data_IF_059089568423
#
_entry.id   IF_059089568423
#
_cell.length_a   1.000
_cell.length_b   1.000
_cell.length_c   1.000
_cell.angle_alpha   90.00
_cell.angle_beta   90.00
_cell.angle_gamma   90.00
#
_symmetry.space_group_name_H-M   'P 1'
#
loop_
_entity.id
_entity.type
_entity.pdbx_description
1 polymer ?
#
# COMPACT_ATOMS: atom_id res chain seq x y z
N UNK A 1 -22.98 -23.78 -21.93
CA UNK A 1 -21.70 -23.37 -21.13
C UNK A 1 -21.52 -22.12 -20.61
N UNK A 2 -20.81 -22.32 -19.37
CA UNK A 2 -20.26 -21.51 -18.64
C UNK A 2 -19.67 -20.42 -19.06
N UNK A 3 -19.88 -19.44 -19.56
CA UNK A 3 -18.75 -17.85 -19.85
C UNK A 3 -17.70 -17.40 -18.98
N UNK A 4 -16.98 -17.97 -17.99
CA UNK A 4 -16.50 -17.75 -16.81
C UNK A 4 -16.11 -16.30 -17.03
N UNK A 5 -16.31 -14.99 -16.69
CA UNK A 5 -15.94 -13.75 -17.35
C UNK A 5 -14.66 -13.93 -16.99
N UNK A 6 -13.55 -13.91 -17.61
CA UNK A 6 -11.76 -13.47 -17.63
C UNK A 6 -11.90 -11.93 -17.42
N UNK A 7 -11.76 -11.71 -16.02
CA UNK A 7 -11.19 -10.39 -15.37
C UNK A 7 -9.61 -10.06 -16.27
N UNK A 8 -9.72 -8.82 -17.11
CA UNK A 8 -8.76 -8.43 -17.78
C UNK A 8 -7.58 -7.60 -16.89
N UNK A 9 -6.92 -8.17 -16.20
CA UNK A 9 -5.98 -7.78 -15.32
C UNK A 9 -4.59 -7.19 -16.69
N UNK A 10 -3.84 -6.34 -16.63
CA UNK A 10 -2.93 -6.30 -17.25
C UNK A 10 -1.94 -4.96 -16.41
N UNK A 11 -0.67 -5.31 -16.11
CA UNK A 11 0.19 -4.25 -15.90
C UNK A 11 1.68 -3.71 -17.17
N UNK A 12 1.66 -2.90 -17.27
CA UNK A 12 2.71 -2.38 -18.06
C UNK A 12 3.10 -1.32 -17.67
N UNK A 13 4.50 -1.23 -17.83
CA UNK A 13 5.80 0.03 -17.67
C UNK A 13 6.00 0.62 -18.78
N UNK A 14 5.79 1.43 -18.65
CA UNK A 14 6.29 3.03 -19.65
C UNK A 14 6.83 4.17 -19.36
N UNK A 15 7.80 5.19 -20.00
CA UNK A 15 8.27 6.79 -19.77
C UNK A 15 7.30 7.45 -19.81
N UNK A 16 7.59 8.19 -18.79
CA UNK A 16 6.26 9.57 -18.88
C UNK A 16 7.22 10.77 -19.65
N UNK A 17 7.85 10.29 -20.53
CA UNK A 17 8.04 11.44 -21.73
C UNK A 17 8.01 12.72 -21.25
N UNK A 18 6.56 13.33 -20.99
CA UNK A 18 6.16 14.40 -21.25
C UNK A 18 6.46 15.37 -19.96
N UNK A 19 7.45 14.90 -19.40
CA UNK A 19 7.80 15.08 -17.75
C UNK A 19 9.10 15.15 -17.38
N UNK A 20 10.24 15.32 -18.04
CA UNK A 20 11.71 14.81 -17.71
C UNK A 20 11.80 15.86 -16.94
N UNK A 21 13.27 15.10 -15.84
CA UNK A 21 13.45 15.73 -15.09
C UNK A 21 14.93 16.56 -15.50
N UNK A 22 15.06 17.94 -14.44
CA UNK A 22 15.81 18.41 -14.54
C UNK A 22 17.15 17.90 -14.90
N UNK A 23 17.48 17.00 -14.82
CA UNK A 23 18.26 16.12 -15.30
C UNK A 23 19.31 14.97 -16.69
N UNK A 24 17.62 15.43 -17.51
CA UNK A 24 17.44 14.86 -18.63
C UNK A 24 17.00 13.20 -18.28
N UNK A 25 16.74 12.86 -17.10
CA UNK A 25 16.18 11.73 -16.76
C UNK A 25 14.52 11.30 -17.19
N UNK A 26 14.01 10.25 -17.41
CA UNK A 26 12.61 10.05 -17.23
C UNK A 26 12.43 8.97 -16.41
N UNK A 27 11.12 9.72 -15.59
CA UNK A 27 10.50 8.67 -14.50
C UNK A 27 9.62 7.43 -15.81
N UNK A 28 10.01 6.14 -14.75
CA UNK A 28 9.32 5.07 -15.52
C UNK A 28 8.08 4.96 -14.55
N UNK A 29 6.99 4.54 -15.28
CA UNK A 29 5.11 4.66 -15.09
C UNK A 29 4.93 3.22 -15.21
N UNK A 30 4.04 2.64 -13.81
CA UNK A 30 3.44 1.36 -14.06
C UNK A 30 1.77 1.85 -14.15
N UNK A 31 1.30 0.83 -15.05
CA UNK A 31 -0.31 1.48 -15.54
C UNK A 31 -0.93 -0.14 -15.23
N UNK A 32 -1.59 -0.26 -14.29
CA UNK A 32 -2.69 -1.68 -14.45
C UNK A 32 -3.85 -1.11 -14.64
N UNK A 33 -4.57 -2.15 -15.09
CA UNK A 33 -5.99 -2.12 -16.06
C UNK A 33 -6.26 -3.70 -15.21
N UNK A 34 -7.47 -2.97 -14.93
CA UNK A 34 -8.29 -4.04 -14.70
C UNK A 34 -10.18 -4.13 -15.21
N UNK A 35 -10.48 -4.73 -15.46
CA UNK A 35 -11.70 -4.62 -16.37
C UNK A 35 -11.80 -3.51 -17.08
N UNK A 36 -11.07 -3.24 -17.58
CA UNK A 36 -11.41 -1.77 -18.70
C UNK A 36 -10.45 -0.53 -17.63
N UNK A 37 -10.49 -0.76 -16.57
CA UNK A 37 -10.31 0.57 -15.70
C UNK A 37 -9.11 0.67 -15.33
N UNK A 38 -8.59 2.02 -15.74
CA UNK A 38 -6.45 1.91 -15.33
C UNK A 38 -6.56 2.94 -14.63
N UNK A 39 -5.44 2.36 -13.99
CA UNK A 39 -4.79 3.57 -12.82
C UNK A 39 -3.44 3.07 -12.75
N UNK A 40 -2.81 4.20 -12.72
CA UNK A 40 -1.40 4.50 -12.76
C UNK A 40 -0.75 5.10 -11.40
N UNK A 41 0.55 4.34 -11.16
CA UNK A 41 1.51 4.92 -10.85
C UNK A 41 2.62 5.05 -10.68
N UNK A 42 3.58 5.81 -9.99
CA UNK A 42 5.01 5.69 -10.10
C UNK A 42 5.86 4.85 -9.65
N UNK A 43 7.04 4.09 -9.95
CA UNK A 43 7.84 2.94 -9.48
C UNK A 43 9.32 3.80 -9.13
N UNK A 44 9.24 5.06 -9.30
CA UNK A 44 10.27 6.21 -8.54
C UNK A 44 11.77 5.71 -8.65
N UNK A 45 11.24 5.25 -9.99
CA UNK A 45 12.82 4.47 -11.22
C UNK A 45 13.44 5.51 -12.25
N UNK A 46 14.41 6.27 -12.31
CA UNK A 46 14.31 6.89 -13.39
C UNK A 46 15.55 6.81 -13.96
N UNK A 47 15.44 6.49 -15.83
CA UNK A 47 16.60 6.69 -16.88
C UNK A 47 16.07 7.39 -18.00
N UNK A 48 17.55 7.62 -18.40
CA UNK A 48 17.63 7.94 -19.88
C UNK A 48 16.79 7.27 -21.14
N UNK A 49 15.77 8.44 -21.89
CA UNK A 49 15.01 7.72 -22.51
C UNK A 49 15.53 6.81 -23.50
N UNK A 50 16.89 6.99 -23.82
CA UNK A 50 17.50 6.12 -24.93
C UNK A 50 17.77 4.33 -24.68
N UNK A 51 17.96 4.39 -23.61
CA UNK A 51 17.82 2.80 -22.79
C UNK A 51 16.58 2.30 -22.49
N UNK A 52 15.98 2.67 -23.08
CA UNK A 52 14.29 2.21 -22.98
C UNK A 52 14.32 1.20 -23.94
N UNK A 53 13.46 0.44 -23.75
CA UNK A 53 12.71 -0.61 -24.87
C UNK A 53 11.02 -0.49 -24.71
N UNK A 54 10.64 0.29 -25.75
CA UNK A 54 9.07 0.24 -25.76
C UNK A 54 8.69 -0.52 -26.06
N UNK A 55 8.60 -1.54 -26.52
CA UNK A 55 8.24 -2.94 -26.87
C UNK A 55 7.97 -3.80 -26.11
N UNK A 56 8.95 -3.81 -25.32
CA UNK A 56 8.54 -5.05 -24.37
C UNK A 56 8.72 -3.86 -22.49
N UNK A 57 9.08 -2.95 -22.73
CA UNK A 57 8.65 -1.99 -21.37
C UNK A 57 9.63 -2.31 -20.19
N UNK A 58 11.10 -2.36 -20.64
CA UNK A 58 12.39 -2.56 -20.31
C UNK A 58 13.34 -2.00 -20.42
N UNK A 59 14.34 -2.20 -19.90
CA UNK A 59 15.62 -1.45 -20.03
C UNK A 59 16.74 -2.06 -20.64
N UNK A 60 17.00 -1.25 -21.76
CA UNK A 60 17.95 -1.62 -22.89
C UNK A 60 19.45 -2.03 -22.41
N UNK A 61 19.78 -3.16 -22.62
CA UNK A 61 21.74 -3.00 -22.73
C UNK A 61 21.78 -4.11 -21.48
N UNK A 62 22.93 -4.40 -20.89
CA UNK A 62 23.36 -5.86 -20.34
C UNK A 62 24.48 -5.48 -19.03
N UNK A 63 24.39 -3.66 -18.93
CA UNK A 63 24.81 -2.80 -17.66
C UNK A 63 24.24 -3.71 -16.69
N UNK A 64 25.33 -3.55 -15.31
CA UNK A 64 24.74 -3.95 -13.88
C UNK A 64 23.48 -3.24 -13.87
N UNK A 65 23.63 -1.50 -13.93
CA UNK A 65 22.20 -0.82 -13.72
C UNK A 65 21.50 -0.83 -14.85
N UNK A 66 21.41 -1.14 -15.72
CA UNK A 66 20.27 -1.60 -16.46
C UNK A 66 19.51 -2.84 -16.23
N UNK A 67 20.13 -4.03 -15.38
CA UNK A 67 19.79 -5.26 -14.89
C UNK A 67 19.43 -5.04 -13.55
N UNK A 68 20.01 -4.25 -13.05
CA UNK A 68 19.43 -3.71 -11.64
C UNK A 68 17.97 -3.25 -11.76
N UNK A 69 17.89 -2.23 -12.85
CA UNK A 69 16.82 -1.66 -13.14
C UNK A 69 15.31 -2.44 -13.60
N UNK A 70 15.71 -3.64 -14.47
CA UNK A 70 15.18 -4.77 -14.87
C UNK A 70 14.45 -5.37 -13.81
N UNK A 71 15.43 -5.87 -12.43
CA UNK A 71 15.17 -6.60 -11.78
C UNK A 71 14.24 -5.82 -10.73
N UNK A 72 14.39 -4.78 -10.25
CA UNK A 72 13.51 -3.49 -9.72
C UNK A 72 11.78 -4.02 -10.33
N UNK A 73 12.26 -4.04 -11.92
CA UNK A 73 10.63 -3.86 -12.76
C UNK A 73 9.59 -5.00 -11.98
N UNK A 74 10.51 -6.43 -12.39
CA UNK A 74 10.26 -7.38 -12.12
C UNK A 74 9.82 -7.30 -10.82
N UNK A 75 10.62 -7.57 -10.01
CA UNK A 75 9.89 -7.06 -8.25
C UNK A 75 8.46 -6.99 -8.13
N UNK A 76 8.29 -5.39 -9.01
CA UNK A 76 7.09 -4.81 -9.15
C UNK A 76 5.79 -5.04 -9.49
N UNK A 77 6.30 -5.84 -10.81
CA UNK A 77 5.16 -6.55 -11.30
C UNK A 77 4.62 -7.81 -10.43
N UNK A 78 5.64 -8.76 -9.78
CA UNK A 78 5.20 -9.87 -8.97
C UNK A 78 4.60 -9.52 -8.08
N UNK A 79 5.16 -8.46 -7.02
CA UNK A 79 4.39 -7.50 -6.00
C UNK A 79 2.58 -7.01 -6.25
N UNK A 80 2.77 -6.04 -7.41
CA UNK A 80 1.17 -6.05 -8.01
C UNK A 80 0.43 -7.60 -8.37
N UNK A 81 1.01 -8.38 -8.51
CA UNK A 81 0.42 -9.97 -9.23
C UNK A 81 -0.06 -10.59 -7.75
N UNK A 82 0.56 -10.46 -6.65
CA UNK A 82 0.48 -10.61 -5.88
C UNK A 82 -0.52 -10.12 -4.63
N UNK A 83 -0.65 -9.07 -4.92
CA UNK A 83 -1.59 -7.94 -4.77
C UNK A 83 -2.85 -8.39 -5.08
N UNK A 84 -2.77 -8.61 -6.50
CA UNK A 84 -4.26 -8.91 -7.23
C UNK A 84 -4.67 -10.18 -6.42
N UNK A 85 -4.11 -11.24 -6.64
CA UNK A 85 -4.19 -12.14 -5.70
C UNK A 85 -5.03 -12.56 -4.54
N UNK A 86 -4.02 -11.72 -3.72
CA UNK A 86 -5.10 -11.21 -2.13
C UNK A 86 -6.02 -10.98 -2.46
N UNK A 87 -6.49 -9.89 -3.08
CA UNK A 87 -7.43 -9.45 -3.29
C UNK A 87 -8.79 -10.54 -3.59
N UNK A 88 -8.13 -10.58 -4.11
CA UNK A 88 -9.34 -11.75 -5.60
C UNK A 88 -10.04 -12.97 -4.40
N UNK A 89 -8.80 -13.20 -4.05
CA UNK A 89 -8.86 -14.33 -3.05
C UNK A 89 -10.22 -13.74 -1.81
N UNK A 90 -9.57 -12.75 -1.29
CA UNK A 90 -10.48 -12.42 -0.17
C UNK A 90 -12.05 -11.69 -0.52
N UNK A 91 -12.04 -11.06 -1.41
CA UNK A 91 -13.20 -10.08 -1.95
C UNK A 91 -14.09 -10.80 -2.61
N UNK A 92 -13.56 -11.53 -3.90
CA UNK A 92 -13.97 -12.13 -5.07
C UNK A 92 -13.82 -11.18 -6.21
N UNK A 93 -13.84 -10.08 -6.28
CA UNK A 93 -13.54 -8.87 -7.22
C UNK A 93 -12.30 -7.92 -7.11
N UNK A 94 -11.80 -7.56 -8.19
CA UNK A 94 -10.51 -6.50 -8.12
C UNK A 94 -10.40 -5.22 -8.67
N UNK A 95 -10.66 -4.23 -7.56
CA UNK A 95 -10.64 -2.47 -8.95
C UNK A 95 -9.33 -2.22 -8.80
N UNK A 96 -8.75 -1.57 -9.98
CA UNK A 96 -7.48 -1.08 -10.15
C UNK A 96 -6.77 0.11 -9.29
N UNK A 97 -7.79 0.90 -8.55
CA UNK A 97 -7.89 1.84 -7.85
C UNK A 97 -7.46 1.14 -6.22
N UNK A 98 -8.17 0.01 -6.11
CA UNK A 98 -7.77 -0.31 -4.53
C UNK A 98 -6.83 -1.23 -4.65
N UNK A 99 -6.45 -1.72 -5.86
CA UNK A 99 -4.76 -2.54 -5.76
C UNK A 99 -3.89 -1.60 -6.24
N UNK A 100 -4.18 -0.43 -6.67
CA UNK A 100 -2.91 0.56 -6.30
C UNK A 100 -2.75 1.21 -4.69
N UNK A 101 -3.95 1.25 -4.22
CA UNK A 101 -4.13 1.85 -2.85
C UNK A 101 -3.00 0.54 -1.87
N UNK A 102 -3.77 -0.74 -2.34
CA UNK A 102 -3.03 -1.65 -1.25
C UNK A 102 -1.77 -1.53 -1.86
N UNK A 103 -1.50 -1.55 -3.05
CA UNK A 103 0.12 -1.59 -3.11
C UNK A 103 1.21 -0.63 -2.86
N UNK A 104 0.49 0.35 -3.01
CA UNK A 104 1.14 1.62 -2.12
C UNK A 104 1.49 1.74 -1.21
N UNK A 105 0.32 1.27 0.32
CA UNK A 105 -0.05 1.39 1.39
C UNK A 105 1.16 0.27 1.99
N UNK A 106 1.40 -1.28 1.07
CA UNK A 106 2.38 -2.02 0.74
C UNK A 106 4.32 -1.24 1.23
N UNK A 107 3.80 -0.84 0.10
CA UNK A 107 5.44 -0.07 -0.09
C UNK A 107 5.76 1.26 0.49
N UNK A 108 4.92 1.65 1.40
CA UNK A 108 5.25 3.28 2.06
C UNK A 108 5.09 2.48 3.75
N UNK A 109 4.86 0.99 3.98
CA UNK A 109 4.95 0.61 5.34
C UNK A 109 4.25 0.92 6.08
N UNK A 110 3.23 1.00 5.56
CA UNK A 110 1.94 1.95 6.43
C UNK A 110 0.68 0.71 6.84
N UNK A 111 1.13 -0.63 5.72
CA UNK A 111 0.35 -1.70 6.31
C UNK A 111 0.82 -2.60 7.49
N UNK A 112 2.60 -2.56 6.98
CA UNK A 112 3.29 -3.06 8.07
C UNK A 112 3.60 -2.48 9.04
N UNK A 113 3.37 -1.05 9.80
CA UNK A 113 2.94 -0.97 10.76
C UNK A 113 1.48 -0.72 11.69
N UNK A 114 0.70 -0.64 11.07
CA UNK A 114 -0.48 -0.96 10.88
C UNK A 114 -1.08 -2.38 11.65
N UNK A 115 -0.45 -3.42 10.91
CA UNK A 115 -0.56 -4.79 11.12
C UNK A 115 0.23 -5.00 12.17
N UNK A 116 1.93 -4.26 12.97
CA UNK A 116 2.85 -4.73 14.29
C UNK A 116 1.55 -3.66 15.11
N UNK A 117 1.21 -2.60 14.82
CA UNK A 117 0.77 -2.15 15.84
C UNK A 117 -1.22 -2.57 16.41
N UNK A 118 -1.84 -2.96 15.74
CA UNK A 118 -2.90 -4.33 15.79
C UNK A 118 -2.41 -5.47 16.71
N UNK A 119 -1.46 -5.83 16.46
CA UNK A 119 -0.57 -7.02 17.27
C UNK A 119 -0.03 -6.79 18.56
N UNK A 120 0.48 -5.95 18.63
CA UNK A 120 0.83 -4.77 19.72
C UNK A 120 -0.34 -4.84 20.78
N UNK A 121 -1.46 -3.89 19.73
CA UNK A 121 -2.47 -3.88 20.68
C UNK A 121 -3.32 -5.14 21.27
N UNK A 122 -3.29 -6.02 20.43
CA UNK A 122 -3.74 -7.52 20.62
C UNK A 122 -3.09 -8.27 21.88
N UNK A 123 -1.72 -7.93 22.06
CA UNK A 123 -0.78 -8.58 22.78
C UNK A 123 -1.01 -7.94 24.07
N UNK A 124 -1.20 -6.62 23.99
CA UNK A 124 -1.15 -5.85 25.22
C UNK A 124 -2.59 -5.84 25.81
N UNK A 125 -3.82 -6.14 25.04
CA UNK A 125 -5.14 -6.79 25.52
C UNK A 125 -4.68 -8.00 26.50
N UNK A 126 -4.25 -8.50 25.52
CA UNK A 126 -3.94 -10.15 26.87
C UNK A 126 -2.86 -10.30 28.00
N UNK A 127 -2.45 -9.30 28.08
CA UNK A 127 -1.29 -8.84 29.10
C UNK A 127 -2.08 -8.02 30.30
N UNK A 128 -2.93 -6.94 29.57
CA UNK A 128 -4.14 -6.13 30.48
C UNK A 128 -5.11 -7.08 31.28
N UNK A 129 -5.54 -8.03 30.39
CA UNK A 129 -6.61 -8.89 31.12
C UNK A 129 -6.12 -9.90 32.41
N UNK A 130 -5.25 -9.62 32.90
CA UNK A 130 -4.14 -10.03 34.23
C UNK A 130 -4.44 -8.75 35.10
N UNK A 131 -5.20 -7.62 35.15
CA UNK A 131 -4.43 -6.41 36.22
C UNK A 131 -5.46 -5.41 35.74
N UNK A 132 -6.04 -4.76 34.75
CA UNK A 132 -6.35 -3.57 34.50
C UNK A 132 -7.45 -3.53 33.68
N UNK A 133 -8.30 -4.42 33.70
CA UNK A 133 -10.09 -3.81 33.37
C UNK A 133 -10.60 -2.81 34.12
N UNK A 134 -10.36 -1.40 33.82
CA UNK A 134 -11.84 -0.53 34.16
C UNK A 134 -11.53 0.87 33.73
N UNK A 135 -10.41 1.33 33.47
CA UNK A 135 -10.05 2.85 33.32
C UNK A 135 -9.99 3.29 32.16
N UNK A 136 -9.99 2.31 30.67
CA UNK A 136 -10.46 2.77 29.33
C UNK A 136 -11.49 3.12 28.26
N UNK A 137 -12.46 2.54 28.91
CA UNK A 137 -13.96 2.98 28.65
C UNK A 137 -14.56 4.16 28.39
N UNK A 138 -13.98 4.73 29.37
CA UNK A 138 -14.63 6.67 29.96
C UNK A 138 -14.25 7.79 28.84
N UNK A 139 -12.78 7.47 28.04
CA UNK A 139 -12.04 8.66 27.36
C UNK A 139 -13.15 9.26 25.72
N UNK A 140 -13.67 8.05 25.09
CA UNK A 140 -14.21 8.22 23.74
C UNK A 140 -15.33 8.40 23.70
N UNK A 141 -16.35 8.75 24.64
CA UNK A 141 -17.54 9.30 25.10
C UNK A 141 -17.83 10.37 25.44
N UNK A 142 -17.09 11.66 24.60
CA UNK A 142 -17.26 13.00 25.12
C UNK A 142 -18.69 13.32 25.25
N UNK A 143 -18.88 13.53 26.99
CA UNK A 143 -20.11 14.63 27.01
C UNK A 143 -19.95 15.10 28.75
N UNK A 144 -19.08 15.52 29.27
CA UNK A 144 -19.05 16.32 30.35
C UNK A 144 -17.99 17.06 30.67
N UNK A 145 -18.74 18.60 31.24
CA UNK A 145 -17.67 19.08 31.63
C UNK A 145 -16.51 19.69 32.47
N UNK A 146 -15.15 19.57 32.47
CA UNK A 146 -13.96 19.52 33.48
C UNK A 146 -14.09 19.69 35.25
N UNK A 147 -15.25 20.62 35.10
CA UNK A 147 -16.33 21.18 36.72
C UNK A 147 -15.88 20.11 37.62
N UNK A 148 -16.80 18.72 37.27
CA UNK A 148 -16.59 18.05 37.99
C UNK A 148 -15.67 17.10 38.36
N UNK A 149 -14.36 17.06 37.80
CA UNK A 149 -13.33 16.23 38.24
C UNK A 149 -12.81 16.20 39.30
N UNK A 150 -12.78 17.41 40.20
CA UNK A 150 -12.17 18.23 41.32
C UNK A 150 -12.94 17.46 42.87
N UNK A 151 -14.44 17.34 42.86
CA UNK A 151 -14.76 17.04 43.83
C UNK A 151 -14.47 15.69 44.61
N UNK A 152 -14.73 14.68 43.10
CA UNK A 152 -14.57 13.09 43.50
C UNK A 152 -13.14 12.57 44.15
N UNK A 153 -12.32 13.18 43.81
CA UNK A 153 -10.97 12.44 44.52
C UNK A 153 -10.80 12.87 45.94
N UNK A 154 -11.42 13.36 46.79
CA UNK A 154 -11.44 13.74 47.55
C UNK A 154 -12.44 12.49 48.93
N UNK A 155 -13.28 11.66 48.21
CA UNK A 155 -13.94 10.52 49.34
C UNK A 155 -13.43 9.55 48.89
N UNK A 156 -12.36 8.99 48.29
CA UNK A 156 -11.84 7.47 48.04
C UNK A 156 -10.04 7.86 48.35
N UNK A 157 -9.90 8.78 49.46
CA UNK A 157 -8.68 8.92 49.87
C UNK A 157 -8.92 8.85 51.38
N UNK A 158 -10.15 8.77 52.13
CA UNK A 158 -10.14 8.88 53.51
C UNK A 158 -10.69 7.10 54.46
#
# INVERSE_FOLDING_TARGET
MKTTKKSTFKVLFYLKKNAPKKNGMVAIMCRITVNGKQSALSTKLDISASNWDLKYGRVLGKSHEAQGINNKIDRIRLDIEECYSKILKNEGAVNSDQLKNTFLGMESGELTFFKFFEQFLLDFEKKLNHSALKVQRFVLRGTESPSFFHSRMKFELS
#
